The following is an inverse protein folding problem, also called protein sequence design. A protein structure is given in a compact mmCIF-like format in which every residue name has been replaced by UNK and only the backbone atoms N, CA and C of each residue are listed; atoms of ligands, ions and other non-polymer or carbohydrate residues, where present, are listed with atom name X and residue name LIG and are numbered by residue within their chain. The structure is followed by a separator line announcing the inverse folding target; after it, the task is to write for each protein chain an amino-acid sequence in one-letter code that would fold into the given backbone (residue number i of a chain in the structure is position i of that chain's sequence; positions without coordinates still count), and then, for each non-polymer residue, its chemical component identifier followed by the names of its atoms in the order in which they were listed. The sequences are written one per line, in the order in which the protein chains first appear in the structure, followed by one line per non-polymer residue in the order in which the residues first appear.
data_IF_037353423063
#
_entry.id   IF_037353423063
#
_cell.length_a   1.000
_cell.length_b   1.000
_cell.length_c   1.000
_cell.angle_alpha   90.00
_cell.angle_beta   90.00
_cell.angle_gamma   90.00
#
_symmetry.space_group_name_H-M   'P 1'
#
loop_
_entity.id
_entity.type
_entity.pdbx_description
1 polymer ?
#
# COMPACT_ATOMS: atom_id res chain seq x y z
N UNK A 1 60.67 39.48 55.94
CA UNK A 1 60.76 39.07 54.47
C UNK A 1 60.01 39.45 53.91
N UNK A 2 60.55 40.50 52.72
CA UNK A 2 61.59 40.27 51.46
C UNK A 2 60.97 39.40 50.00
N UNK A 3 60.15 39.15 48.95
CA UNK A 3 60.83 40.30 48.18
C UNK A 3 59.70 40.50 47.04
N UNK A 4 59.13 41.58 46.95
CA UNK A 4 59.56 42.03 45.38
C UNK A 4 59.20 40.81 43.89
N UNK A 5 58.83 41.91 42.81
CA UNK A 5 58.40 42.56 42.20
C UNK A 5 57.59 42.27 41.05
N UNK A 6 56.42 42.68 40.34
CA UNK A 6 56.56 43.64 39.16
C UNK A 6 56.21 43.33 37.67
N UNK A 7 55.85 43.00 36.59
CA UNK A 7 54.82 43.51 36.16
C UNK A 7 54.17 43.84 35.33
N UNK A 8 52.66 44.74 35.04
CA UNK A 8 52.48 45.40 33.64
C UNK A 8 52.33 44.62 32.55
N UNK A 9 50.93 44.39 31.34
CA UNK A 9 50.38 45.94 31.21
C UNK A 9 49.42 45.27 29.95
N UNK A 10 48.47 46.26 29.53
CA UNK A 10 46.91 45.92 28.87
C UNK A 10 47.52 45.70 27.82
N UNK A 11 46.66 45.06 26.91
CA UNK A 11 46.85 45.20 25.59
C UNK A 11 45.14 45.03 24.62
N UNK A 12 44.85 45.68 23.89
CA UNK A 12 43.45 45.66 23.43
C UNK A 12 42.98 44.81 22.40
N UNK A 13 41.88 44.52 21.85
CA UNK A 13 40.83 43.60 20.98
C UNK A 13 41.48 42.62 20.05
N UNK A 14 40.31 42.14 19.13
CA UNK A 14 38.97 41.92 19.30
C UNK A 14 38.55 40.34 18.42
N UNK A 15 37.68 39.93 18.46
CA UNK A 15 37.15 39.38 17.57
C UNK A 15 36.86 37.41 18.22
N UNK A 16 35.55 37.25 18.21
CA UNK A 16 34.78 36.81 16.98
C UNK A 16 34.74 35.34 15.99
N UNK A 17 33.81 34.72 16.89
CA UNK A 17 33.28 33.46 16.56
C UNK A 17 32.17 33.05 17.50
N UNK A 18 31.40 33.82 16.62
CA UNK A 18 30.00 33.20 17.19
C UNK A 18 29.58 31.98 16.27
N UNK A 19 29.68 30.39 16.38
CA UNK A 19 29.24 29.60 15.77
C UNK A 19 27.72 29.47 15.49
N UNK A 20 27.59 29.96 14.23
CA UNK A 20 26.44 29.46 13.87
C UNK A 20 25.99 27.92 13.41
N UNK A 21 25.24 27.96 14.27
CA UNK A 21 24.33 26.54 14.44
C UNK A 21 23.60 26.16 13.06
N UNK A 22 24.08 25.31 12.08
CA UNK A 22 23.36 24.97 10.62
C UNK A 22 21.82 24.79 10.89
N UNK A 23 21.27 25.38 10.32
CA UNK A 23 19.69 25.38 10.74
C UNK A 23 19.63 24.40 9.36
N UNK A 24 19.54 22.94 9.90
CA UNK A 24 19.01 22.23 9.05
C UNK A 24 17.71 22.68 8.49
N UNK A 25 17.68 23.47 7.36
CA UNK A 25 16.41 23.48 6.42
C UNK A 25 15.72 21.97 5.87
N UNK A 26 15.28 21.18 6.75
CA UNK A 26 14.64 19.88 5.90
C UNK A 26 13.38 20.71 5.47
N UNK A 27 13.49 20.26 3.56
CA UNK A 27 12.44 20.79 3.18
C UNK A 27 10.92 20.28 3.64
N UNK A 28 10.41 21.20 4.38
CA UNK A 28 8.75 20.76 4.76
C UNK A 28 8.02 20.41 3.12
N UNK A 29 8.19 19.45 2.68
CA UNK A 29 7.25 18.67 1.81
C UNK A 29 6.17 19.12 1.50
N UNK A 30 5.68 20.24 0.91
CA UNK A 30 4.04 20.50 1.00
C UNK A 30 3.34 19.41 0.51
N UNK A 31 2.87 18.39 1.10
CA UNK A 31 2.20 17.34 0.59
C UNK A 31 0.64 17.96 -0.05
N UNK A 32 0.45 18.01 -1.50
CA UNK A 32 -0.84 18.84 -2.04
C UNK A 32 -1.96 17.51 -0.77
N UNK A 33 -2.56 18.35 -0.86
CA UNK A 33 -3.85 18.02 0.30
C UNK A 33 -5.13 17.22 -0.92
N UNK A 34 -5.35 16.09 -1.03
CA UNK A 34 -6.32 15.37 -1.75
C UNK A 34 -7.44 15.22 -1.08
N UNK A 35 -8.39 16.09 -2.02
CA UNK A 35 -9.94 16.59 -1.64
C UNK A 35 -10.76 15.36 -1.03
N UNK A 36 -11.23 15.59 0.66
CA UNK A 36 -12.07 14.01 0.75
C UNK A 36 -13.57 13.31 0.19
N UNK A 37 -14.09 14.07 -0.56
CA UNK A 37 -14.70 13.78 -1.44
C UNK A 37 -14.73 14.15 -3.05
N UNK A 38 -14.99 13.09 -3.74
CA UNK A 38 -14.48 12.84 -5.17
C UNK A 38 -15.72 14.06 -6.17
N UNK A 39 -15.41 14.76 -6.62
CA UNK A 39 -16.19 15.34 -7.29
C UNK A 39 -17.14 14.52 -8.30
N UNK A 40 -18.33 14.57 -9.12
CA UNK A 40 -19.23 14.12 -9.44
C UNK A 40 -18.63 13.40 -10.83
N UNK A 41 -18.68 12.02 -11.28
CA UNK A 41 -18.00 11.73 -12.75
C UNK A 41 -18.12 13.22 -13.59
N UNK A 42 -16.98 13.52 -14.33
CA UNK A 42 -17.57 13.89 -15.48
C UNK A 42 -17.05 13.33 -16.97
N UNK A 43 -17.50 13.60 -17.56
CA UNK A 43 -17.62 12.58 -19.23
C UNK A 43 -16.08 11.97 -19.51
N UNK A 44 -14.82 12.28 -19.29
CA UNK A 44 -13.51 12.10 -19.05
C UNK A 44 -13.32 10.70 -18.24
N UNK A 45 -14.48 11.00 -16.79
CA UNK A 45 -14.47 9.56 -15.98
C UNK A 45 -14.56 8.68 -16.60
N UNK A 46 -15.83 8.95 -16.83
CA UNK A 46 -16.37 7.60 -17.63
C UNK A 46 -15.82 7.03 -18.76
N UNK A 47 -15.29 7.95 -19.82
CA UNK A 47 -14.29 7.12 -21.17
C UNK A 47 -13.18 6.67 -20.46
N UNK A 48 -12.40 7.12 -19.59
CA UNK A 48 -11.35 6.34 -18.66
C UNK A 48 -11.71 5.15 -18.18
N UNK A 49 -12.86 5.09 -17.36
CA UNK A 49 -13.19 3.63 -16.65
C UNK A 49 -13.19 2.83 -17.92
N UNK A 50 -13.73 3.10 -18.94
CA UNK A 50 -13.91 2.11 -20.50
C UNK A 50 -12.81 1.69 -21.11
N UNK A 51 -11.66 2.50 -20.80
CA UNK A 51 -10.15 2.27 -21.05
C UNK A 51 -9.58 1.19 -20.21
N UNK A 52 -9.80 1.62 -18.96
CA UNK A 52 -9.65 0.60 -17.75
C UNK A 52 -9.83 -0.89 -18.53
N UNK A 53 -10.97 -0.55 -18.23
CA UNK A 53 -11.85 -2.11 -18.31
C UNK A 53 -11.54 -2.98 -19.73
N UNK A 54 -11.60 -2.27 -21.28
CA UNK A 54 -10.80 -2.96 -22.24
C UNK A 54 -9.42 -3.17 -22.10
N UNK A 55 -8.34 -2.82 -21.45
CA UNK A 55 -7.05 -3.25 -20.85
C UNK A 55 -7.37 -4.38 -20.10
N UNK A 56 -8.00 -4.81 -19.22
CA UNK A 56 -8.37 -5.70 -17.99
C UNK A 56 -8.59 -7.43 -18.80
N UNK A 57 -9.55 -6.56 -20.07
CA UNK A 57 -10.23 -7.69 -21.30
C UNK A 57 -8.79 -8.41 -21.78
N UNK A 58 -7.97 -7.24 -22.16
CA UNK A 58 -7.15 -7.62 -23.38
C UNK A 58 -6.13 -8.54 -22.23
N UNK A 59 -5.72 -8.41 -21.13
CA UNK A 59 -4.88 -8.89 -20.67
C UNK A 59 -5.66 -9.89 -19.80
N UNK A 60 -6.39 -10.49 -19.52
CA UNK A 60 -7.34 -11.66 -19.85
C UNK A 60 -7.00 -12.81 -20.64
N UNK A 61 -7.47 -12.33 -22.38
CA UNK A 61 -7.01 -12.80 -23.54
C UNK A 61 -5.41 -13.06 -23.19
N UNK A 62 -4.38 -12.06 -22.75
CA UNK A 62 -3.25 -13.23 -22.94
C UNK A 62 -3.15 -14.12 -21.68
N UNK A 63 -3.44 -14.11 -20.36
CA UNK A 63 -2.86 -14.65 -19.57
C UNK A 63 -3.69 -16.08 -19.98
N UNK A 64 -4.79 -16.09 -20.56
CA UNK A 64 -5.68 -17.03 -21.07
C UNK A 64 -4.83 -18.22 -22.38
N UNK A 65 -4.28 -16.97 -23.22
CA UNK A 65 -3.06 -17.71 -23.88
C UNK A 65 -1.82 -18.08 -23.78
N UNK A 66 -1.28 -17.53 -22.39
CA UNK A 66 -0.51 -18.14 -21.96
C UNK A 66 -0.50 -18.95 -20.49
N UNK A 67 -1.52 -19.46 -20.64
CA UNK A 67 -2.33 -21.21 -19.16
C UNK A 67 -2.04 -21.52 -20.49
N UNK A 68 -2.51 -21.58 -21.69
CA UNK A 68 -2.73 -22.69 -22.50
C UNK A 68 -1.12 -23.16 -23.35
N UNK A 69 -0.30 -22.46 -22.85
CA UNK A 69 1.21 -22.23 -23.37
C UNK A 69 1.69 -21.80 -24.37
N UNK A 70 0.80 -20.74 -24.73
CA UNK A 70 0.57 -20.33 -26.13
C UNK A 70 1.76 -19.08 -25.88
N UNK A 71 2.59 -18.35 -26.86
CA UNK A 71 3.43 -17.17 -26.68
C UNK A 71 2.67 -15.85 -26.82
N UNK A 72 3.10 -14.90 -25.86
CA UNK A 72 2.66 -13.86 -25.29
C UNK A 72 3.13 -12.95 -25.83
N UNK A 73 2.88 -11.30 -26.34
CA UNK A 73 3.02 -10.41 -26.60
C UNK A 73 2.53 -9.24 -25.02
N UNK A 74 3.56 -8.93 -24.41
CA UNK A 74 2.83 -7.93 -23.43
C UNK A 74 3.14 -6.27 -23.85
N UNK A 75 3.95 -6.17 -24.65
CA UNK A 75 3.99 -5.12 -26.13
C UNK A 75 2.87 -4.66 -26.26
N UNK A 76 2.12 -5.41 -26.70
CA UNK A 76 0.60 -5.10 -26.98
C UNK A 76 -0.63 -4.09 -26.09
N UNK A 77 -0.07 -4.60 -24.24
CA UNK A 77 -0.88 -3.77 -23.52
C UNK A 77 0.33 -2.50 -23.00
N UNK A 78 1.27 -2.41 -23.32
CA UNK A 78 1.55 -1.20 -23.19
C UNK A 78 1.20 0.43 -23.60
N UNK A 79 1.35 1.11 -21.91
CA UNK A 79 0.30 2.40 -22.14
C UNK A 79 -0.88 1.73 -21.12
N UNK A 80 -1.59 1.13 -21.00
CA UNK A 80 -2.87 0.41 -20.91
C UNK A 80 -2.89 1.08 -19.15
N UNK A 81 -4.04 1.70 -18.69
CA UNK A 81 -4.13 1.88 -17.17
C UNK A 81 -3.90 0.60 -16.53
N UNK A 82 -2.97 0.83 -15.42
CA UNK A 82 -2.50 -0.18 -14.81
C UNK A 82 -1.12 -1.59 -14.75
N UNK A 83 -0.87 -1.10 -16.16
CA UNK A 83 -0.11 -2.28 -17.00
C UNK A 83 1.63 -1.22 -17.17
N UNK A 84 2.33 -1.47 -16.77
CA UNK A 84 4.07 -1.13 -16.43
C UNK A 84 5.00 -2.31 -16.59
N UNK A 85 5.43 -2.18 -17.98
CA UNK A 85 6.34 -2.91 -18.31
C UNK A 85 7.97 -2.79 -17.71
N UNK A 86 8.47 -1.70 -17.73
CA UNK A 86 9.60 -1.48 -17.01
C UNK A 86 9.37 -0.59 -15.72
N UNK A 87 10.25 -1.22 -14.83
CA UNK A 87 10.05 -0.48 -12.95
C UNK A 87 10.40 1.23 -13.31
N UNK A 88 9.28 1.33 -13.01
CA UNK A 88 9.15 3.16 -12.83
C UNK A 88 10.11 4.00 -11.83
N UNK A 89 10.93 4.92 -12.91
CA UNK A 89 12.08 5.65 -11.86
C UNK A 89 11.09 6.30 -11.01
N UNK A 90 11.98 6.58 -9.41
CA UNK A 90 11.10 7.20 -8.16
C UNK A 90 10.87 8.82 -8.81
N UNK A 91 11.29 9.68 -9.43
CA UNK A 91 10.99 11.05 -9.60
C UNK A 91 9.78 11.07 -10.94
N UNK A 92 9.76 9.80 -11.59
CA UNK A 92 8.51 10.02 -12.34
C UNK A 92 7.05 9.42 -11.20
N UNK A 93 7.57 8.63 -10.85
CA UNK A 93 6.33 8.12 -9.80
C UNK A 93 5.70 9.32 -8.86
N UNK A 94 6.84 9.71 -8.37
CA UNK A 94 6.15 11.32 -7.41
C UNK A 94 5.69 12.31 -8.64
N UNK A 95 6.06 12.44 -9.35
CA UNK A 95 5.41 13.59 -10.49
C UNK A 95 4.01 12.85 -10.83
N UNK A 96 3.75 12.05 -11.03
CA UNK A 96 2.70 10.94 -11.42
C UNK A 96 1.71 10.98 -9.76
N UNK A 97 2.16 11.03 -8.83
CA UNK A 97 1.20 11.54 -7.39
C UNK A 97 0.99 12.54 -7.06
N UNK A 98 1.72 13.42 -7.21
CA UNK A 98 1.35 14.67 -7.46
C UNK A 98 0.88 15.31 -7.93
N UNK A 99 0.38 15.08 -9.44
CA UNK A 99 -0.31 15.52 -10.65
C UNK A 99 -1.90 14.73 -10.13
N UNK A 100 -1.72 13.76 -9.21
CA UNK A 100 -3.31 13.41 -8.63
C UNK A 100 -4.37 12.89 -9.64
N UNK A 101 -4.41 12.94 -10.71
CA UNK A 101 -5.65 12.82 -11.93
C UNK A 101 -5.69 11.38 -11.82
N UNK A 102 -6.86 10.57 -11.92
CA UNK A 102 -7.57 9.25 -11.69
C UNK A 102 -6.09 8.99 -13.30
N UNK A 103 -6.03 9.68 -14.64
CA UNK A 103 -5.51 8.59 -15.25
C UNK A 103 -3.91 9.57 -15.02
N UNK A 104 -3.26 9.65 -14.49
CA UNK A 104 -1.96 9.88 -13.66
C UNK A 104 -1.53 8.88 -13.03
N UNK A 105 -2.93 8.66 -12.07
CA UNK A 105 -2.78 7.34 -10.88
C UNK A 105 -2.63 5.83 -11.91
N UNK A 106 -3.57 6.17 -12.49
CA UNK A 106 -3.62 4.79 -13.39
C UNK A 106 -2.57 4.27 -14.39
N UNK A 107 -1.64 5.45 -14.11
CA UNK A 107 -0.49 5.18 -14.83
C UNK A 107 0.92 4.31 -14.00
N UNK A 108 0.43 4.50 -12.50
CA UNK A 108 0.67 3.43 -12.09
C UNK A 108 0.38 2.25 -12.51
N UNK A 109 1.22 1.20 -11.90
CA UNK A 109 0.75 -0.09 -12.25
C UNK A 109 1.59 -1.49 -12.62
N UNK A 110 1.46 -2.15 -12.47
CA UNK A 110 2.26 -3.70 -12.02
C UNK A 110 2.97 -4.05 -13.99
N UNK A 111 3.63 -5.21 -13.47
CA UNK A 111 4.30 -6.47 -14.93
C UNK A 111 2.91 -7.17 -14.89
N UNK A 112 2.72 -7.10 -16.53
CA UNK A 112 1.44 -7.99 -16.35
C UNK A 112 1.53 -9.75 -15.71
N UNK A 113 3.02 -10.20 -15.82
CA UNK A 113 2.96 -11.23 -14.95
C UNK A 113 2.43 -11.09 -13.13
N UNK A 114 2.72 -9.88 -13.19
CA UNK A 114 2.70 -9.15 -11.83
C UNK A 114 0.95 -9.78 -11.27
N UNK A 115 -0.06 -8.80 -12.57
CA UNK A 115 -1.36 -8.82 -12.58
C UNK A 115 -1.85 -10.30 -12.51
N UNK A 116 -1.33 -11.00 -13.12
CA UNK A 116 -1.69 -12.39 -13.19
C UNK A 116 -1.46 -13.21 -11.91
N UNK A 117 -0.12 -12.94 -11.84
CA UNK A 117 -0.07 -13.27 -10.18
C UNK A 117 -0.70 -12.90 -9.01
N UNK A 118 -1.23 -12.35 -9.25
CA UNK A 118 -2.39 -11.42 -8.34
C UNK A 118 -3.89 -12.11 -8.66
N UNK A 119 -4.13 -12.16 -10.12
CA UNK A 119 -5.58 -13.15 -10.50
C UNK A 119 -5.50 -14.36 -9.93
N UNK A 120 -4.54 -14.83 -10.37
CA UNK A 120 -4.53 -15.91 -9.86
C UNK A 120 -4.59 -16.37 -8.10
N UNK A 121 -3.62 -15.26 -7.52
CA UNK A 121 -4.24 -15.56 -5.90
C UNK A 121 -5.00 -15.61 -5.84
N UNK A 122 -5.93 -14.40 -5.90
CA UNK A 122 -7.62 -13.50 -5.74
C UNK A 122 -8.46 -14.68 -6.18
N UNK A 123 -8.16 -15.47 -7.14
CA UNK A 123 -9.49 -16.37 -8.19
C UNK A 123 -9.17 -17.96 -7.64
N UNK A 124 -8.01 -18.36 -7.35
CA UNK A 124 -7.67 -19.40 -7.26
C UNK A 124 -7.62 -19.79 -5.58
N UNK A 125 -6.89 -19.26 -5.20
CA UNK A 125 -6.67 -18.94 -3.51
C UNK A 125 -7.46 -18.07 -2.06
N UNK A 126 -7.41 -16.66 -2.90
CA UNK A 126 -9.02 -15.94 -2.08
C UNK A 126 -9.99 -16.74 -2.30
N UNK A 127 -10.85 -16.84 -3.00
CA UNK A 127 -12.19 -17.16 -3.50
C UNK A 127 -12.49 -17.85 -3.30
N UNK A 128 -11.68 -19.20 -3.29
CA UNK A 128 -11.76 -20.96 -2.62
C UNK A 128 -12.20 -20.87 -1.89
N UNK A 129 -11.96 -20.07 -0.55
CA UNK A 129 -11.74 -19.77 0.95
C UNK A 129 -12.74 -18.53 1.70
N UNK A 130 -12.66 -17.36 0.90
CA UNK A 130 -13.73 -16.46 1.27
C UNK A 130 -14.55 -16.28 0.48
N UNK A 131 -15.82 -15.81 0.79
CA UNK A 131 -16.76 -15.38 0.13
C UNK A 131 -16.24 -14.12 -0.71
N UNK A 132 -15.70 -13.28 -0.31
CA UNK A 132 -15.03 -12.33 -1.30
C UNK A 132 -13.42 -11.43 -0.99
N UNK A 133 -13.16 -10.84 -1.20
CA UNK A 133 -11.64 -10.05 -1.08
C UNK A 133 -11.86 -9.26 0.04
N UNK A 134 -12.83 -8.62 -0.16
CA UNK A 134 -13.46 -7.92 1.52
C UNK A 134 -13.33 -8.45 2.71
N UNK A 135 -14.03 -10.20 2.62
CA UNK A 135 -14.03 -10.50 3.80
C UNK A 135 -12.06 -11.34 4.40
N UNK A 136 -11.50 -11.38 3.44
CA UNK A 136 -10.43 -12.27 3.15
C UNK A 136 -9.81 -11.11 4.34
N UNK A 137 -9.82 -9.65 3.76
CA UNK A 137 -8.96 -8.66 3.70
C UNK A 137 -9.77 -8.32 5.87
N UNK A 138 -10.68 -8.37 5.86
CA UNK A 138 -11.26 -8.36 7.12
C UNK A 138 -10.88 -9.08 8.58
N UNK A 139 -10.78 -10.13 7.68
CA UNK A 139 -10.33 -11.63 8.85
C UNK A 139 -9.43 -11.13 9.04
N UNK A 140 -8.26 -11.59 7.80
CA UNK A 140 -6.90 -11.68 8.11
C UNK A 140 -5.70 -10.35 7.92
N UNK A 141 -6.69 -9.22 7.81
CA UNK A 141 -5.56 -7.48 8.11
C UNK A 141 -6.22 -7.27 9.29
N UNK A 142 -7.44 -7.27 9.56
CA UNK A 142 -8.77 -6.59 10.56
C UNK A 142 -8.87 -7.71 11.81
N UNK A 143 -8.32 -9.05 11.68
CA UNK A 143 -8.35 -10.20 12.94
C UNK A 143 -9.84 -10.24 13.13
N UNK A 144 -11.03 -10.15 12.11
CA UNK A 144 -12.62 -10.23 12.40
C UNK A 144 -12.80 -11.58 13.12
N UNK A 145 -13.90 -11.93 13.46
CA UNK A 145 -14.45 -13.22 13.39
C UNK A 145 -15.41 -13.31 12.09
N UNK A 146 -15.09 -14.97 12.05
CA UNK A 146 -15.50 -15.17 10.66
C UNK A 146 -16.94 -16.09 10.83
N UNK A 147 -18.05 -16.57 9.65
CA UNK A 147 -19.41 -17.25 10.03
C UNK A 147 -18.88 -18.26 8.56
N UNK A 148 -19.26 -19.19 8.27
CA UNK A 148 -19.18 -20.17 7.38
C UNK A 148 -20.86 -19.84 6.34
N UNK A 149 -20.90 -19.41 5.47
CA UNK A 149 -21.45 -18.74 4.23
C UNK A 149 -22.42 -20.29 3.85
N UNK A 150 -23.47 -20.42 3.51
CA UNK A 150 -24.16 -21.64 2.57
C UNK A 150 -23.44 -22.55 1.89
N UNK A 151 -22.46 -22.05 1.08
CA UNK A 151 -21.20 -22.60 -0.21
C UNK A 151 -20.21 -22.44 0.55
N UNK A 152 -20.00 -23.21 1.78
CA UNK A 152 -18.98 -23.33 2.55
C UNK A 152 -17.37 -22.28 2.54
N UNK A 153 -17.87 -21.01 2.37
CA UNK A 153 -16.61 -19.93 2.26
C UNK A 153 -16.70 -18.84 3.37
N UNK A 154 -15.72 -18.31 3.84
CA UNK A 154 -15.65 -17.76 5.08
C UNK A 154 -16.23 -16.51 4.67
N UNK A 155 -17.11 -15.74 5.63
CA UNK A 155 -17.62 -14.34 5.77
C UNK A 155 -17.17 -13.40 7.31
N UNK A 156 -17.12 -12.07 6.82
CA UNK A 156 -16.42 -11.34 8.00
C UNK A 156 -17.67 -11.24 8.87
N UNK A 157 -17.79 -11.92 10.00
CA UNK A 157 -18.63 -10.70 11.32
C UNK A 157 -18.32 -9.74 11.35
N UNK A 158 -19.06 -8.61 10.95
CA UNK A 158 -18.53 -6.86 11.11
C UNK A 158 -18.97 -6.99 12.33
N UNK A 159 -18.60 -6.56 13.61
CA UNK A 159 -19.21 -5.64 14.58
C UNK A 159 -20.01 -4.25 14.14
N UNK A 160 -21.38 -4.09 15.28
CA UNK A 160 -21.88 -2.88 14.69
C UNK A 160 -20.75 -1.92 15.04
N UNK A 161 -20.74 -0.85 14.15
CA UNK A 161 -20.19 0.55 13.95
C UNK A 161 -18.66 0.74 14.26
N UNK A 162 -18.09 -0.93 13.24
CA UNK A 162 -17.05 -0.94 13.10
C UNK A 162 -16.40 -0.02 11.80
N UNK A 163 -17.54 0.04 11.02
CA UNK A 163 -17.22 1.03 9.49
C UNK A 163 -17.65 2.45 10.47
N UNK A 164 -17.25 3.35 10.11
CA UNK A 164 -17.87 4.24 9.86
C UNK A 164 -18.79 4.56 9.03
N UNK A 165 -20.17 4.54 9.24
CA UNK A 165 -21.33 4.67 8.26
C UNK A 165 -21.29 5.96 7.63
N UNK A 166 -20.95 6.32 6.29
CA UNK A 166 -20.47 7.03 5.86
C UNK A 166 -21.71 8.10 6.07
N UNK A 167 -21.30 9.46 6.93
CA UNK A 167 -21.94 10.33 7.84
C UNK A 167 -23.24 11.04 6.76
N UNK A 168 -24.09 10.49 6.84
CA UNK A 168 -25.48 11.46 5.70
C UNK A 168 -25.50 12.42 5.73
N UNK A 169 -24.72 13.64 5.15
CA UNK A 169 -24.41 15.31 5.75
C UNK A 169 -25.91 15.27 5.39
N UNK A 170 -26.79 15.08 5.45
CA UNK A 170 -28.36 15.29 5.37
C UNK A 170 -28.55 16.72 6.20
N UNK A 171 -27.97 17.92 6.10
CA UNK A 171 -28.01 19.30 7.11
C UNK A 171 -29.79 18.83 6.97
N UNK A 172 -30.40 18.88 8.42
CA UNK A 172 -31.50 19.44 8.57
C UNK A 172 -31.13 19.80 10.03
N UNK A 173 -31.00 20.87 10.59
CA UNK A 173 -31.18 21.56 11.87
C UNK A 173 -32.36 20.75 12.77
N UNK A 174 -31.95 20.40 13.74
CA UNK A 174 -33.06 19.89 14.65
C UNK A 174 -32.51 19.73 16.02
N UNK A 175 -32.96 20.57 17.41
CA UNK A 175 -32.24 20.15 18.33
C UNK A 175 -32.45 19.06 18.98
N UNK A 176 -31.00 18.71 19.36
CA UNK A 176 -31.09 18.37 21.03
C UNK A 176 -31.91 17.55 21.59
N UNK A 177 -32.00 16.04 21.90
CA UNK A 177 -31.79 15.23 22.90
C UNK A 177 -30.78 14.47 23.05
N UNK A 178 -30.20 14.76 24.36
CA UNK A 178 -29.53 13.47 24.55
C UNK A 178 -29.36 12.57 25.19
N UNK A 179 -30.12 11.28 23.93
CA UNK A 179 -29.76 10.19 24.51
C UNK A 179 -28.25 9.27 24.44
N UNK A 180 -27.56 9.16 25.80
CA UNK A 180 -26.52 8.80 25.88
C UNK A 180 -26.39 7.14 26.08
N UNK A 181 -25.96 6.68 24.98
CA UNK A 181 -26.02 5.14 24.62
C UNK A 181 -25.32 4.89 23.52
N UNK A 182 -23.92 6.00 23.21
CA UNK A 182 -23.57 6.28 21.94
C UNK A 182 -22.17 5.32 22.29
N UNK A 183 -22.49 3.92 21.52
CA UNK A 183 -20.75 3.47 20.87
C UNK A 183 -19.53 3.95 20.52
N UNK A 184 -19.06 4.50 21.27
CA UNK A 184 -17.74 5.16 21.10
C UNK A 184 -16.97 4.44 19.53
N UNK A 185 -17.22 5.21 18.35
CA UNK A 185 -16.41 4.54 17.09
C UNK A 185 -14.95 4.52 17.51
N UNK A 186 -14.16 3.58 17.33
CA UNK A 186 -12.82 3.14 17.62
C UNK A 186 -12.63 3.39 15.79
N UNK A 187 -11.50 4.48 15.73
CA UNK A 187 -10.48 4.10 14.68
C UNK A 187 -8.96 2.76 14.64
N UNK A 188 -9.46 1.89 13.48
CA UNK A 188 -8.68 1.00 13.65
C UNK A 188 -7.88 0.97 12.55
N UNK A 189 -6.40 0.75 12.51
CA UNK A 189 -5.80 0.87 11.15
C UNK A 189 -4.55 -0.11 11.27
N UNK A 190 -4.23 -0.79 10.02
CA UNK A 190 -3.33 -1.94 9.76
C UNK A 190 -2.26 -1.50 8.62
N UNK A 191 -1.09 -1.64 8.92
CA UNK A 191 0.30 -1.44 8.29
C UNK A 191 0.62 -3.34 7.29
N UNK A 192 0.49 -3.17 6.74
CA UNK A 192 1.39 -4.28 5.67
C UNK A 192 2.09 -3.84 4.49
N UNK A 193 2.81 -4.43 4.52
CA UNK A 193 3.79 -4.78 2.36
C UNK A 193 2.07 -4.79 2.12
N UNK A 194 2.39 -4.79 0.44
CA UNK A 194 1.55 -4.94 -0.90
C UNK A 194 2.23 -6.01 -1.23
N UNK A 195 1.25 -7.20 -0.75
CA UNK A 195 2.02 -8.79 -1.35
C UNK A 195 1.77 -8.46 -3.33
N UNK A 196 1.72 -7.46 -3.73
CA UNK A 196 1.60 -7.28 -5.08
C UNK A 196 2.18 -6.08 -5.37
N UNK A 197 3.13 -5.49 -4.88
CA UNK A 197 3.69 -4.19 -5.15
C UNK A 197 3.52 -3.84 -6.48
N UNK A 198 3.62 -2.15 -6.53
CA UNK A 198 3.67 -1.74 -8.42
C UNK A 198 4.94 -2.09 -9.00
N UNK A 199 5.41 -1.86 -10.04
CA UNK A 199 6.67 -2.08 -11.04
C UNK A 199 7.06 -1.08 -10.87
N UNK A 200 7.58 -0.74 -9.61
CA UNK A 200 8.78 0.62 -9.40
C UNK A 200 10.49 0.40 -9.31
N UNK A 201 11.15 1.02 -9.54
CA UNK A 201 12.37 1.08 -9.33
C UNK A 201 13.05 0.58 -8.38
N UNK A 202 13.88 -0.98 -8.33
CA UNK A 202 14.24 -1.66 -7.39
C UNK A 202 14.60 -0.83 -5.96
N UNK A 203 14.36 -1.70 -4.91
CA UNK A 203 14.34 -1.28 -3.21
C UNK A 203 13.32 0.09 -3.44
N UNK A 204 12.51 0.48 -3.61
CA UNK A 204 10.96 1.18 -3.44
C UNK A 204 10.20 0.00 -2.59
N UNK A 205 10.30 0.49 -1.40
CA UNK A 205 9.16 -0.14 -0.18
C UNK A 205 8.14 0.04 -1.01
N UNK A 206 6.61 -0.64 -0.59
CA UNK A 206 5.33 -0.60 -1.05
C UNK A 206 4.42 -1.03 -0.27
N UNK A 207 4.24 -0.08 1.00
CA UNK A 207 3.17 -0.31 2.15
C UNK A 207 1.81 -0.28 2.17
N UNK A 208 0.93 -0.65 2.33
CA UNK A 208 -0.50 -0.46 2.56
C UNK A 208 -0.83 -0.23 4.04
N UNK A 209 -1.40 1.31 4.36
CA UNK A 209 -2.19 1.85 5.57
C UNK A 209 -3.66 1.52 4.98
N UNK A 210 -4.09 0.59 6.13
CA UNK A 210 -5.66 0.01 5.96
C UNK A 210 -6.36 0.73 6.82
N UNK A 211 -7.48 0.98 6.86
CA UNK A 211 -8.07 1.82 7.75
C UNK A 211 -10.17 1.54 7.88
N UNK A 212 -10.55 1.34 8.69
CA UNK A 212 -12.05 1.04 9.13
C UNK A 212 -13.00 2.65 8.67
N UNK A 213 -12.42 3.52 8.30
CA UNK A 213 -12.85 5.36 7.42
C UNK A 213 -11.98 5.89 7.00
N UNK A 214 -12.02 6.32 6.02
CA UNK A 214 -11.07 7.42 5.61
C UNK A 214 -10.78 8.55 6.64
N UNK A 215 -9.49 8.32 6.70
CA UNK A 215 -8.28 9.79 6.81
C UNK A 215 -8.05 10.45 6.54
N UNK A 216 -7.80 11.80 7.59
CA UNK A 216 -7.13 12.94 6.52
C UNK A 216 -5.45 12.91 6.23
N UNK A 217 -5.82 13.86 6.04
CA UNK A 217 -4.09 13.99 5.33
C UNK A 217 -3.38 13.83 6.69
N UNK A 218 -3.55 14.52 7.59
CA UNK A 218 -2.77 15.12 8.69
C UNK A 218 -2.63 13.46 9.96
N UNK A 219 -4.17 12.85 9.65
CA UNK A 219 -3.73 11.28 10.14
C UNK A 219 -3.10 10.45 9.56
N UNK A 220 -2.93 10.58 8.57
CA UNK A 220 -1.81 9.34 7.36
C UNK A 220 -0.35 10.08 7.46
N UNK A 221 -0.51 11.24 8.16
CA UNK A 221 1.12 11.92 8.07
C UNK A 221 1.42 11.41 9.37
N UNK A 222 0.75 11.40 10.30
CA UNK A 222 1.15 10.90 11.54
C UNK A 222 1.56 9.30 12.03
N UNK A 223 0.87 8.70 11.25
CA UNK A 223 0.91 7.35 10.71
C UNK A 223 2.21 6.92 9.96
N UNK A 224 2.44 7.77 9.01
CA UNK A 224 3.97 7.18 8.52
C UNK A 224 4.89 7.76 9.17
N UNK A 225 4.77 9.20 9.41
CA UNK A 225 5.99 9.70 10.83
C UNK A 225 6.87 8.76 11.60
N UNK A 226 5.54 7.46 12.20
CA UNK A 226 5.73 6.71 12.92
C UNK A 226 6.00 5.17 12.71
N UNK A 227 6.17 4.90 11.39
CA UNK A 227 6.66 3.77 10.81
C UNK A 227 7.35 3.82 9.77
N UNK A 228 7.99 4.51 9.05
CA UNK A 228 8.39 5.35 7.76
C UNK A 228 10.13 5.45 8.67
N UNK A 229 11.08 4.72 7.79
CA UNK A 229 12.59 5.73 8.79
C UNK A 229 12.15 6.84 8.21
N UNK A 230 13.03 7.73 9.43
CA UNK A 230 13.84 9.27 8.72
C UNK A 230 14.49 9.23 7.96
N UNK A 231 14.39 10.82 7.05
CA UNK A 231 15.45 10.34 5.94
C UNK A 231 15.03 9.84 4.75
N UNK A 232 14.41 9.03 4.60
CA UNK A 232 13.56 8.27 3.64
C UNK A 232 12.74 8.65 2.69
N UNK A 233 12.84 8.96 1.42
CA UNK A 233 12.46 9.54 0.33
C UNK A 233 11.20 8.86 0.43
N UNK A 234 9.88 10.03 0.48
CA UNK A 234 8.37 9.28 0.56
C UNK A 234 7.43 10.33 -0.17
N UNK A 235 6.67 9.10 -0.71
CA UNK A 235 4.85 9.65 -1.38
C UNK A 235 4.27 8.66 -0.80
N UNK A 236 2.90 9.45 -0.59
CA UNK A 236 1.74 8.07 -0.57
C UNK A 236 0.44 8.99 -1.31
N UNK A 237 -0.59 8.04 -2.05
CA UNK A 237 -2.07 8.71 -2.31
C UNK A 237 -2.89 7.54 -1.90
N UNK A 238 -3.90 7.71 -2.64
CA UNK A 238 -5.32 6.69 -2.07
C UNK A 238 -5.83 6.77 -3.31
N UNK A 239 -5.88 5.47 -4.14
CA UNK A 239 -6.26 5.31 -5.59
C UNK A 239 -8.03 5.92 -6.02
N UNK A 240 -7.90 6.50 -6.67
CA UNK A 240 -9.62 7.08 -7.27
C UNK A 240 -10.51 5.80 -7.31
N UNK A 241 -11.26 5.94 -6.69
CA UNK A 241 -12.70 4.89 -7.00
C UNK A 241 -12.62 4.08 -8.10
N UNK A 242 -12.38 4.49 -9.40
CA UNK A 242 -12.46 3.49 -10.87
C UNK A 242 -11.10 2.74 -10.23
N UNK A 243 -9.98 2.99 -9.95
CA UNK A 243 -8.69 2.39 -9.26
C UNK A 243 -8.83 1.31 -8.28
N UNK A 244 -9.59 1.31 -7.55
CA UNK A 244 -9.65 0.75 -6.49
C UNK A 244 -9.78 -1.01 -6.68
N UNK A 245 -8.99 -1.64 -6.26
CA UNK A 245 -9.44 -3.26 -6.25
C UNK A 245 -10.60 -3.60 -5.03
N UNK A 246 -10.75 -3.01 -3.73
CA UNK A 246 -11.51 -2.89 -2.68
C UNK A 246 -11.97 -1.55 -2.31
N UNK A 247 -12.97 -1.33 -3.07
CA UNK A 247 -13.58 0.02 -2.41
C UNK A 247 -14.39 -0.22 -1.00
N UNK A 248 -14.94 -1.39 -0.82
CA UNK A 248 -15.17 -1.18 0.66
C UNK A 248 -14.24 -1.14 1.82
N UNK A 249 -13.24 -0.92 1.90
CA UNK A 249 -12.07 -0.64 2.60
C UNK A 249 -11.11 0.50 2.85
N UNK A 250 -11.34 1.50 3.37
CA UNK A 250 -10.53 2.86 3.15
C UNK A 250 -8.53 2.18 3.05
N UNK A 251 -7.64 2.57 2.25
CA UNK A 251 -6.33 2.39 2.43
C UNK A 251 -5.55 3.36 1.66
N UNK A 252 -4.25 3.46 2.05
CA UNK A 252 -3.20 4.32 1.45
C UNK A 252 -2.28 3.59 0.92
N UNK A 253 -1.86 3.91 -0.29
CA UNK A 253 -0.13 3.14 -1.03
C UNK A 253 0.93 4.09 -0.20
N UNK A 254 1.32 3.46 0.79
CA UNK A 254 2.77 4.75 0.66
C UNK A 254 4.09 4.13 0.38
N UNK A 255 4.55 4.97 -0.31
CA UNK A 255 5.35 4.23 -0.78
C UNK A 255 6.87 4.92 -1.05
N UNK A 256 8.23 4.86 -0.07
CA UNK A 256 9.29 5.44 -0.04
C UNK A 256 10.56 4.50 -0.08
N UNK A 257 11.75 5.25 -0.11
CA UNK A 257 12.42 4.36 -0.27
C UNK A 257 14.24 5.08 0.47
N UNK A 258 15.04 4.79 0.93
CA UNK A 258 16.51 4.92 1.56
C UNK A 258 17.46 5.15 0.79
N UNK A 259 17.89 6.74 1.10
CA UNK A 259 18.62 6.86 0.24
C UNK A 259 20.49 6.65 0.62
N UNK A 260 20.88 6.13 -0.64
CA UNK A 260 22.55 5.84 -0.46
C UNK A 260 22.57 3.79 -0.11
N UNK A 261 24.16 3.50 -0.02
CA UNK A 261 24.05 2.46 -0.24
C UNK A 261 23.38 1.37 0.89
N UNK A 262 22.90 1.64 1.58
CA UNK A 262 21.44 1.27 2.55
C UNK A 262 21.00 0.14 1.90
N UNK A 263 21.10 0.16 0.85
CA UNK A 263 20.10 -0.49 -0.24
C UNK A 263 20.55 -2.06 -0.30
N UNK A 264 21.71 -2.14 -0.85
CA UNK A 264 22.87 -3.22 -1.19
C UNK A 264 21.84 -4.31 -0.17
N UNK A 265 21.89 -4.51 1.14
CA UNK A 265 21.68 -5.32 2.18
C UNK A 265 20.15 -5.79 2.68
N UNK A 266 19.31 -4.99 1.48
CA UNK A 266 17.78 -5.17 1.61
C UNK A 266 17.14 -5.74 0.23
N UNK A 267 18.05 -5.69 -0.63
CA UNK A 267 17.55 -6.45 -1.65
C UNK A 267 18.44 -7.95 -1.75
N UNK A 268 18.84 -8.16 -1.41
CA UNK A 268 19.63 -9.58 -0.57
C UNK A 268 18.72 -10.42 0.55
N UNK A 269 17.93 -9.65 1.44
CA UNK A 269 16.74 -10.38 1.76
C UNK A 269 15.82 -10.63 1.27
N UNK A 270 15.23 -9.79 0.01
CA UNK A 270 14.20 -9.80 -0.43
C UNK A 270 14.34 -11.05 -1.34
N UNK A 271 15.47 -11.14 -1.66
CA UNK A 271 15.72 -12.15 -2.91
C UNK A 271 15.74 -13.62 -2.30
N UNK A 272 16.36 -13.22 -0.50
CA UNK A 272 16.56 -14.77 -0.02
C UNK A 272 15.10 -14.93 0.31
N UNK A 273 14.34 -14.30 0.48
CA UNK A 273 12.66 -14.46 1.31
C UNK A 273 11.87 -15.21 -0.04
N UNK A 274 12.13 -14.54 -1.03
CA UNK A 274 11.56 -15.04 -2.45
C UNK A 274 12.15 -16.75 -2.75
N UNK A 275 13.29 -17.29 -2.44
CA UNK A 275 14.18 -18.19 -2.56
C UNK A 275 13.53 -18.95 -1.55
N UNK A 276 13.11 -18.57 -0.51
CA UNK A 276 12.98 -19.58 1.03
C UNK A 276 11.46 -19.85 0.44
N UNK A 277 10.50 -18.52 0.53
CA UNK A 277 8.59 -19.18 -0.20
C UNK A 277 8.46 -20.29 -1.67
N UNK A 278 9.55 -20.37 -2.33
CA UNK A 278 9.54 -21.13 -3.51
C UNK A 278 10.08 -22.33 -2.91
N UNK A 279 10.83 -22.43 -2.64
CA UNK A 279 11.55 -23.90 -1.56
C UNK A 279 10.37 -24.61 -0.73
N UNK A 280 9.95 -23.48 -0.46
CA UNK A 280 8.57 -23.74 1.23
C UNK A 280 7.65 -24.50 -0.02
N UNK A 281 6.94 -23.97 -0.68
CA UNK A 281 6.01 -24.96 -1.40
C UNK A 281 6.27 -25.50 -2.56
N UNK A 282 7.33 -25.86 -3.01
CA UNK A 282 8.29 -27.12 -3.56
C UNK A 282 8.00 -28.01 -2.20
N UNK A 283 8.53 -28.34 -1.19
CA UNK A 283 8.37 -29.47 -0.10
C UNK A 283 7.08 -29.43 0.01
N UNK A 284 6.60 -28.95 -0.15
CA UNK A 284 4.54 -28.92 0.23
C UNK A 284 3.98 -30.04 -0.70
N UNK A 285 4.93 -29.28 -2.00
CA UNK A 285 4.03 -30.27 -3.22
C UNK A 285 4.94 -31.58 -3.63
N UNK A 286 6.36 -32.10 -2.97
CA UNK A 286 6.97 -33.57 -3.04
C UNK A 286 6.70 -33.86 -1.70
N UNK A 287 5.97 -33.27 -0.80
CA UNK A 287 5.55 -34.30 0.43
C UNK A 287 4.29 -34.86 0.52
N UNK A 288 3.66 -34.75 -0.41
CA UNK A 288 2.28 -35.26 -0.63
C UNK A 288 1.95 -36.39 -0.77
N UNK A 289 2.56 -37.21 -1.87
CA UNK A 289 2.61 -38.21 -2.76
C UNK A 289 3.54 -39.53 -1.76
N UNK A 290 3.23 -39.65 -0.92
CA UNK A 290 3.38 -40.95 0.28
C UNK A 290 2.60 -41.14 1.22
N UNK A 291 1.12 -41.44 1.00
CA UNK A 291 0.42 -42.08 1.93
C UNK A 291 -0.77 -42.86 1.33
N UNK A 292 -0.49 -43.77 0.46
CA UNK A 292 -1.46 -44.94 0.11
C UNK A 292 -0.94 -46.50 -0.35
N UNK A 293 -0.66 -46.83 0.47
CA UNK A 293 -0.56 -48.27 0.38
C UNK A 293 -0.79 -48.96 1.52
N UNK A 294 -2.02 -49.34 1.62
CA UNK A 294 -2.41 -49.78 2.73
C UNK A 294 -3.11 -51.55 2.16
N UNK A 295 -2.48 -52.42 1.89
CA UNK A 295 -2.81 -54.05 1.87
C UNK A 295 -4.41 -54.28 1.72
N UNK A 296 -4.45 -55.42 0.43
CA UNK A 296 -5.04 -56.52 0.53
C UNK A 296 -4.82 -57.60 1.38
N UNK A 297 -5.94 -58.25 2.18
CA UNK A 297 -5.62 -59.49 2.73
C UNK A 297 -6.77 -59.91 3.60
N UNK A 298 -7.44 -61.06 2.86
CA UNK A 298 -7.90 -61.93 3.51
C UNK A 298 -8.53 -62.21 5.10
N UNK A 299 -9.90 -62.18 5.44
CA UNK A 299 -10.32 -62.99 5.63
C UNK A 299 -11.92 -63.22 5.82
#
# INVERSE_FOLDING_TARGET
MASRCQEGDARRMPGGCQEARPQSQHPTAEFGTAALQPPPPTDDSSRYGEEVQAGFRQLRTLFAAMDAGQETDFESVRGRPGVVLEPMPWQQLVSLIADGSPRALGRLGRHPLGIKRYWDHRDKVLLQRYASVTDYLLLDIFGLQSELAPDGRLVATVPPHFFLAAASCSGSGGDSSSGDSGGSFQLVTKWRENDFPYHLQPGTVHLNLWANRPLSCGEVAAHIAERVPHGAQLTWFVNPPSLQSVPAIWHAHVLYRLEGDQHQGGLDRQAAAAGAAGAEVERQQQGGSSAASFADGHL
#
